data_IF_358834242966
#
_entry.id   IF_358834242966
#
_cell.length_a   1.000
_cell.length_b   1.000
_cell.length_c   1.000
_cell.angle_alpha   90.00
_cell.angle_beta   90.00
_cell.angle_gamma   90.00
#
_symmetry.space_group_name_H-M   'P 1'
#
loop_
_entity.id
_entity.type
_entity.pdbx_description
1 polymer ?
#
# COMPACT_ATOMS: atom_id res chain seq x y z
N UNK A 1 -3.68 -9.25 22.13
CA UNK A 1 -4.43 -9.67 20.77
C UNK A 1 -4.40 -8.73 19.56
N UNK A 2 -3.24 -8.98 19.19
CA UNK A 2 -2.79 -8.16 17.65
C UNK A 2 -4.12 -8.80 16.99
N UNK A 3 -4.19 -7.22 15.88
CA UNK A 3 -5.20 -7.87 15.26
C UNK A 3 -4.23 -8.21 13.89
N UNK A 4 -3.92 -9.33 13.70
CA UNK A 4 -2.90 -9.67 13.09
C UNK A 4 -3.01 -10.22 11.62
N UNK A 5 -4.49 -10.36 11.03
CA UNK A 5 -4.88 -11.27 10.16
C UNK A 5 -6.26 -10.09 9.38
N UNK A 6 -6.09 -9.47 8.27
CA UNK A 6 -6.91 -9.47 7.39
C UNK A 6 -6.32 -8.32 6.36
N UNK A 7 -4.96 -7.67 6.44
CA UNK A 7 -4.42 -7.22 5.61
C UNK A 7 -4.58 -7.68 4.40
N UNK A 8 -3.93 -9.14 4.84
CA UNK A 8 -3.15 -9.71 3.27
C UNK A 8 -4.92 -10.11 2.44
N UNK A 9 -5.82 -9.63 2.44
CA UNK A 9 -6.77 -10.28 1.43
C UNK A 9 -7.38 -8.85 1.21
N UNK A 10 -6.63 -7.43 1.27
CA UNK A 10 -6.87 -6.04 0.70
C UNK A 10 -6.46 -5.92 -0.62
N UNK A 11 -5.31 -6.79 -1.02
CA UNK A 11 -4.13 -6.86 -2.04
C UNK A 11 -3.86 -8.03 -2.37
N UNK A 12 -3.41 -8.51 -3.33
CA UNK A 12 -2.68 -9.74 -4.15
C UNK A 12 -1.35 -9.20 -3.77
N UNK A 13 -0.97 -10.80 -3.43
CA UNK A 13 0.58 -10.92 -3.67
C UNK A 13 1.24 -10.07 -5.03
N UNK A 14 0.80 -9.99 -5.94
CA UNK A 14 1.19 -9.31 -6.94
C UNK A 14 1.36 -7.46 -6.55
N UNK A 15 0.05 -6.96 -6.35
CA UNK A 15 0.42 -5.99 -5.86
C UNK A 15 0.91 -5.47 -4.85
N UNK A 16 1.06 -6.40 -3.75
CA UNK A 16 1.91 -5.82 -2.60
C UNK A 16 3.64 -6.22 -3.34
N UNK A 17 3.79 -6.91 -3.76
CA UNK A 17 5.30 -7.67 -4.52
C UNK A 17 5.35 -5.91 -5.69
N UNK A 18 4.55 -5.79 -6.13
CA UNK A 18 4.93 -4.33 -7.01
C UNK A 18 4.94 -2.97 -5.85
N UNK A 19 3.91 -2.97 -5.71
CA UNK A 19 4.50 -1.72 -4.30
C UNK A 19 5.58 -1.66 -3.62
N UNK A 20 5.96 -3.07 -3.17
CA UNK A 20 7.72 -3.04 -2.32
C UNK A 20 8.06 -2.59 -3.32
N UNK A 21 8.39 -3.04 -4.63
CA UNK A 21 9.32 -2.66 -5.57
C UNK A 21 9.60 -1.08 -5.62
N UNK A 22 8.24 -0.31 -6.03
CA UNK A 22 8.20 0.60 -6.86
C UNK A 22 8.42 1.50 -5.41
N UNK A 23 7.87 1.39 -4.59
CA UNK A 23 8.10 2.41 -3.13
C UNK A 23 7.59 3.28 -3.33
N UNK A 24 5.99 3.75 -3.31
CA UNK A 24 5.55 4.70 -3.79
C UNK A 24 5.71 5.51 -2.48
N UNK A 25 5.92 6.79 -2.83
CA UNK A 25 6.07 7.98 -2.07
C UNK A 25 4.92 8.76 -2.01
N UNK A 26 4.35 8.46 -2.99
CA UNK A 26 3.02 9.49 -3.34
C UNK A 26 1.76 8.73 -3.70
N UNK A 27 0.41 9.67 -3.38
CA UNK A 27 -0.82 8.89 -3.92
C UNK A 27 -0.51 8.49 -5.72
N UNK A 28 0.06 9.13 -6.47
CA UNK A 28 -0.28 8.85 -7.65
C UNK A 28 0.60 7.90 -8.31
N UNK A 29 2.05 7.52 -7.30
CA UNK A 29 2.78 6.24 -7.78
C UNK A 29 1.48 5.14 -7.14
N UNK A 30 1.59 5.45 -5.88
CA UNK A 30 0.27 4.36 -5.32
C UNK A 30 -0.90 3.73 -6.16
N UNK A 31 -1.75 4.79 -7.20
CA UNK A 31 -2.34 4.68 -8.46
C UNK A 31 -1.95 3.93 -9.30
N UNK A 32 -0.76 3.96 -9.73
CA UNK A 32 0.39 3.65 -10.77
C UNK A 32 0.50 1.70 -10.33
N UNK A 33 0.60 1.15 -9.23
CA UNK A 33 0.62 0.01 -8.82
C UNK A 33 -1.22 -0.60 -9.56
N UNK A 34 -0.67 -2.03 -10.06
CA UNK A 34 -1.35 -2.89 -10.53
C UNK A 34 -2.09 -3.47 -9.62
N UNK A 35 -3.63 -3.45 -9.32
CA UNK A 35 -4.66 -3.57 -8.08
C UNK A 35 -5.08 -2.51 -7.10
N UNK A 36 -4.31 -1.45 -7.08
CA UNK A 36 -5.03 -0.07 -6.53
C UNK A 36 -5.73 0.50 -7.06
N UNK A 37 -6.79 0.25 -6.80
CA UNK A 37 -7.86 1.46 -7.81
C UNK A 37 -8.18 2.66 -6.51
N UNK A 38 -8.60 3.96 -7.68
CA UNK A 38 -8.65 5.03 -6.91
C UNK A 38 -9.69 5.13 -5.57
N UNK A 39 -10.41 4.10 -5.06
CA UNK A 39 -11.52 4.38 -3.94
C UNK A 39 -10.36 3.33 -3.14
N UNK A 40 -9.76 2.35 -3.46
CA UNK A 40 -9.19 1.97 -2.19
C UNK A 40 -7.46 2.76 -1.75
N UNK A 41 -7.31 3.33 -2.74
CA UNK A 41 -5.69 4.16 -2.56
C UNK A 41 -6.46 5.57 -1.91
N UNK A 42 -7.65 6.06 -1.66
CA UNK A 42 -8.35 6.69 -0.60
C UNK A 42 -8.01 6.95 0.78
N UNK A 43 -8.54 5.11 0.94
CA UNK A 43 -8.74 4.53 2.27
C UNK A 43 -7.38 4.00 2.97
N UNK A 44 -6.22 3.81 1.52
CA UNK A 44 -5.15 2.89 2.71
C UNK A 44 -3.73 4.33 2.20
N UNK A 45 -3.27 5.26 0.97
CA UNK A 45 -2.93 5.95 1.09
C UNK A 45 -2.35 6.63 2.10
N UNK A 46 -3.20 7.02 3.06
CA UNK A 46 -2.22 7.87 4.06
C UNK A 46 -1.27 6.76 4.85
N UNK A 47 -2.00 5.61 4.99
CA UNK A 47 -1.49 4.75 6.06
C UNK A 47 -0.38 4.70 5.33
N UNK A 48 -0.16 3.96 4.05
CA UNK A 48 0.73 3.40 3.68
C UNK A 48 1.79 4.64 3.20
N UNK A 49 1.15 5.91 3.03
CA UNK A 49 2.94 6.89 2.83
C UNK A 49 3.26 7.26 4.23
N UNK A 50 2.15 6.99 5.41
CA UNK A 50 2.93 6.70 6.72
C UNK A 50 3.89 5.70 6.89
N UNK A 51 3.97 4.58 6.56
CA UNK A 51 4.23 3.15 7.09
C UNK A 51 5.54 3.58 6.64
N UNK A 52 5.64 3.70 4.52
CA UNK A 52 6.63 4.01 3.88
C UNK A 52 7.64 4.79 4.49
N UNK A 53 7.04 6.14 4.98
CA UNK A 53 7.92 7.37 5.46
C UNK A 53 8.56 7.05 6.99
N UNK A 54 7.98 5.84 8.02
CA UNK A 54 8.27 5.12 8.95
C UNK A 54 9.56 4.28 8.81
N UNK A 55 9.36 3.60 7.26
CA UNK A 55 10.36 2.40 7.62
C UNK A 55 11.46 3.31 6.17
N UNK A 56 11.66 4.46 5.99
CA UNK A 56 12.37 4.90 4.89
C UNK A 56 13.82 5.74 5.73
N UNK A 57 13.83 5.25 6.99
CA UNK A 57 14.91 5.53 8.04
C UNK A 57 16.09 4.49 8.51
#
# INVERSE_FOLDING_TARGET
MEKGLKTFHVFGNTTLHEMVNSKPKTKAELLDVKGIGERKLEQISDRVLEIIRKHAS
#
